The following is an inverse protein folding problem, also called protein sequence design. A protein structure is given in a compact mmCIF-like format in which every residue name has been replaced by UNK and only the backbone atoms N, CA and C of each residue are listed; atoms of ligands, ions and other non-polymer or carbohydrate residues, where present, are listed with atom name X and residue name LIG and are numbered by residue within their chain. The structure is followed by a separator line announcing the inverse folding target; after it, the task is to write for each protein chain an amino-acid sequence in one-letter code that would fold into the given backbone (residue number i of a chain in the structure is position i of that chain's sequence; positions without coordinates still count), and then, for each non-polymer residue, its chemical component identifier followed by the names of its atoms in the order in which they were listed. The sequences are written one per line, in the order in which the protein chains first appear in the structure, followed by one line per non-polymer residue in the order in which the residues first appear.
data_IF_895860984073
#
_entry.id   IF_895860984073
#
_cell.length_a   1.000
_cell.length_b   1.000
_cell.length_c   1.000
_cell.angle_alpha   90.00
_cell.angle_beta   90.00
_cell.angle_gamma   90.00
#
_symmetry.space_group_name_H-M   'P 1'
#
loop_
_entity.id
_entity.type
_entity.pdbx_description
1 polymer ?
#
# COMPACT_ATOMS: atom_id res chain seq x y z
N UNK A 1 -21.76 -3.23 -58.08
CA UNK A 1 -22.71 -3.39 -56.97
C UNK A 1 -22.09 -4.04 -55.84
N UNK A 2 -21.78 -5.44 -55.79
CA UNK A 2 -20.82 -6.49 -55.05
C UNK A 2 -19.62 -5.86 -54.26
N UNK A 3 -18.89 -4.98 -55.15
CA UNK A 3 -17.46 -4.37 -54.74
C UNK A 3 -17.91 -3.42 -53.77
N UNK A 4 -18.49 -2.47 -53.71
CA UNK A 4 -18.60 -1.49 -52.63
C UNK A 4 -19.05 -2.00 -51.79
N UNK A 5 -19.94 -2.95 -51.89
CA UNK A 5 -20.50 -3.47 -50.51
C UNK A 5 -19.44 -3.94 -49.94
N UNK A 6 -19.04 -5.30 -50.36
CA UNK A 6 -17.49 -5.80 -49.44
C UNK A 6 -16.36 -4.62 -49.19
N UNK A 7 -16.19 -3.61 -49.70
CA UNK A 7 -15.16 -2.79 -49.61
C UNK A 7 -15.67 -1.39 -48.22
N UNK A 8 -17.26 -1.49 -48.04
CA UNK A 8 -17.82 -0.93 -47.08
C UNK A 8 -17.60 -1.83 -45.92
N UNK A 9 -17.82 -3.30 -45.79
CA UNK A 9 -18.04 -3.98 -45.22
C UNK A 9 -16.11 -4.13 -43.91
N UNK A 10 -15.52 -4.08 -44.80
CA UNK A 10 -13.87 -4.50 -44.64
C UNK A 10 -13.58 -2.94 -43.72
N UNK A 11 -13.77 -1.82 -44.49
CA UNK A 11 -13.16 -1.03 -43.64
C UNK A 11 -14.40 -0.49 -42.33
N UNK A 12 -15.22 -1.33 -42.21
CA UNK A 12 -16.18 -1.08 -41.32
C UNK A 12 -15.81 -1.94 -39.39
N UNK A 13 -14.95 -3.51 -40.73
CA UNK A 13 -14.34 -4.59 -39.74
C UNK A 13 -13.27 -4.02 -38.93
N UNK A 14 -12.33 -3.07 -40.22
CA UNK A 14 -10.98 -2.24 -39.59
C UNK A 14 -11.33 -1.68 -38.62
N UNK A 15 -12.42 -0.83 -38.47
CA UNK A 15 -12.80 0.68 -37.41
C UNK A 15 -13.16 -0.47 -36.12
N UNK A 16 -14.09 -1.17 -36.13
CA UNK A 16 -14.32 -2.14 -34.87
C UNK A 16 -13.28 -2.65 -34.27
N UNK A 17 -12.04 -2.97 -35.05
CA UNK A 17 -10.76 -3.27 -34.30
C UNK A 17 -10.02 -2.74 -34.10
N UNK A 18 -9.99 -1.53 -34.40
CA UNK A 18 -9.37 -0.34 -33.26
C UNK A 18 -9.65 0.01 -32.40
N UNK A 19 -10.94 -0.02 -31.46
CA UNK A 19 -11.53 0.14 -31.09
C UNK A 19 -11.09 -0.47 -29.55
N UNK A 20 -10.86 -1.72 -29.93
CA UNK A 20 -10.39 -2.92 -28.80
C UNK A 20 -9.12 -2.59 -27.83
N UNK A 21 -8.17 -1.92 -28.62
CA UNK A 21 -6.52 -1.68 -28.35
C UNK A 21 -6.27 -1.00 -27.29
N UNK A 22 -7.37 0.31 -27.05
CA UNK A 22 -7.50 1.76 -26.04
C UNK A 22 -7.43 1.23 -24.76
N UNK A 23 -7.99 0.37 -24.25
CA UNK A 23 -7.60 0.08 -22.47
C UNK A 23 -6.37 -0.31 -22.02
N UNK A 24 -5.67 -0.09 -22.58
CA UNK A 24 -4.36 -0.86 -22.06
C UNK A 24 -3.50 0.11 -20.91
N UNK A 25 -4.00 1.33 -20.27
CA UNK A 25 -3.73 1.91 -18.72
C UNK A 25 -4.29 1.49 -17.79
N UNK A 26 -3.26 0.50 -17.17
CA UNK A 26 -3.23 -0.05 -15.78
C UNK A 26 -3.62 1.04 -15.15
N UNK A 27 -4.27 1.80 -14.17
CA UNK A 27 -4.38 2.48 -13.26
C UNK A 27 -3.23 1.97 -12.13
N UNK A 28 -2.48 3.40 -11.76
CA UNK A 28 -1.10 2.50 -10.32
C UNK A 28 -2.19 2.74 -9.41
N UNK A 29 -2.11 1.89 -8.35
CA UNK A 29 -2.76 1.61 -6.97
C UNK A 29 -1.96 2.24 -6.25
N UNK A 30 -2.43 2.71 -5.01
CA UNK A 30 -1.68 3.02 -3.90
C UNK A 30 -1.14 1.95 -3.20
N UNK A 31 0.54 2.03 -2.63
CA UNK A 31 0.87 1.39 -1.61
C UNK A 31 0.68 1.47 0.11
N UNK A 32 -0.33 1.59 0.57
CA UNK A 32 -0.84 1.72 2.04
C UNK A 32 -0.24 0.86 2.86
N UNK A 33 -0.07 0.95 4.41
CA UNK A 33 0.00 0.27 5.53
C UNK A 33 -1.59 0.76 6.58
N UNK A 34 -2.39 0.27 7.32
CA UNK A 34 -2.78 0.61 8.29
C UNK A 34 -3.02 -0.29 9.17
N UNK A 35 -2.28 0.61 10.37
CA UNK A 35 -2.02 -0.01 11.98
C UNK A 35 -2.87 0.36 12.89
N UNK A 36 -4.26 -0.74 12.89
CA UNK A 36 -5.01 -0.52 13.96
C UNK A 36 -4.38 -0.68 15.51
N UNK A 37 -4.32 0.10 16.52
CA UNK A 37 -3.98 0.36 17.97
C UNK A 37 -5.58 -0.47 18.90
N UNK A 38 -5.15 -1.27 19.32
CA UNK A 38 -6.16 -1.37 20.52
C UNK A 38 -5.54 -2.19 21.64
N UNK A 39 -6.43 -1.66 23.18
CA UNK A 39 -5.62 -2.25 24.24
C UNK A 39 -6.20 -3.23 24.97
N UNK A 40 -5.91 -3.26 26.22
CA UNK A 40 -6.18 -5.20 26.47
C UNK A 40 -7.39 -5.49 26.92
N UNK A 41 -8.30 -4.39 26.65
CA UNK A 41 -9.81 -4.63 26.36
C UNK A 41 -10.68 -4.64 25.15
N UNK A 42 -9.59 -4.99 24.12
CA UNK A 42 -10.25 -5.02 22.83
C UNK A 42 -10.77 -3.56 21.92
N UNK A 43 -10.68 -2.29 22.79
CA UNK A 43 -11.21 -1.36 22.67
C UNK A 43 -10.29 -0.08 21.14
N UNK A 44 -10.55 0.33 20.55
CA UNK A 44 -9.70 0.89 19.30
C UNK A 44 -9.06 2.43 20.45
N UNK A 45 -8.14 2.32 20.02
CA UNK A 45 -6.84 3.50 20.85
C UNK A 45 -6.98 4.64 19.87
N UNK A 46 -7.30 5.79 20.49
CA UNK A 46 -7.31 7.08 19.94
C UNK A 46 -6.02 7.71 20.32
N UNK A 47 -5.32 8.58 19.44
CA UNK A 47 -4.10 9.22 19.78
C UNK A 47 -2.78 8.48 20.25
N UNK A 48 -2.92 7.19 19.92
CA UNK A 48 -1.76 6.71 20.07
C UNK A 48 -0.40 6.80 18.55
N UNK A 49 0.87 7.05 19.39
CA UNK A 49 1.91 7.18 18.69
C UNK A 49 1.98 5.86 17.76
N UNK A 50 2.56 5.81 16.28
CA UNK A 50 2.87 4.42 15.64
C UNK A 50 3.74 4.81 14.71
N UNK A 51 5.18 4.31 14.75
CA UNK A 51 6.14 4.44 14.47
C UNK A 51 6.30 2.82 13.90
N UNK A 52 6.61 3.07 12.38
CA UNK A 52 7.29 2.10 11.26
C UNK A 52 8.85 1.82 10.92
N UNK A 53 9.52 1.27 11.05
CA UNK A 53 10.57 1.26 10.65
C UNK A 53 11.17 -0.23 10.45
N UNK A 54 12.15 -0.16 9.31
CA UNK A 54 12.84 -1.75 8.51
C UNK A 54 14.14 -1.92 8.92
N UNK A 55 14.47 -2.71 9.92
CA UNK A 55 16.27 -3.06 10.06
C UNK A 55 16.64 -3.89 8.56
N UNK A 56 18.18 -3.62 8.75
CA UNK A 56 18.87 -4.36 7.86
C UNK A 56 18.93 -6.11 7.96
N UNK A 57 19.00 -6.34 6.81
CA UNK A 57 18.61 -8.10 7.59
C UNK A 57 20.42 -8.34 7.14
N UNK A 58 21.07 -7.97 6.75
CA UNK A 58 22.25 -8.05 5.95
C UNK A 58 23.48 -7.63 6.76
N UNK A 59 23.34 -7.01 8.11
CA UNK A 59 24.26 -7.04 9.45
C UNK A 59 25.00 -5.72 9.13
N UNK A 60 24.90 -5.05 8.22
CA UNK A 60 25.45 -4.14 7.56
C UNK A 60 24.82 -2.60 7.87
N UNK A 61 25.36 -1.71 8.28
CA UNK A 61 24.29 -0.55 8.60
C UNK A 61 23.53 0.01 7.43
N UNK A 62 22.12 -0.44 7.50
CA UNK A 62 21.47 0.35 6.29
C UNK A 62 21.41 1.50 6.33
N UNK A 63 21.78 2.47 5.40
CA UNK A 63 22.10 3.80 4.97
C UNK A 63 20.60 4.67 5.13
N UNK A 64 19.67 3.21 4.45
CA UNK A 64 18.37 3.70 4.71
C UNK A 64 17.27 3.10 5.82
N UNK A 65 17.36 3.71 7.00
CA UNK A 65 16.07 3.15 7.82
C UNK A 65 14.61 3.93 7.39
N UNK A 66 14.20 2.73 7.13
CA UNK A 66 12.05 3.25 6.67
C UNK A 66 12.15 3.37 7.89
N UNK A 67 11.92 4.87 8.22
CA UNK A 67 11.34 5.20 9.62
C UNK A 67 10.26 6.37 9.16
N UNK A 68 9.07 5.78 9.54
CA UNK A 68 7.79 6.67 9.48
C UNK A 68 7.00 6.83 10.80
N UNK A 69 6.39 7.81 11.18
CA UNK A 69 5.54 8.15 12.54
C UNK A 69 4.27 8.19 12.06
N UNK A 70 3.21 8.53 12.91
CA UNK A 70 2.10 8.97 12.72
C UNK A 70 1.25 8.28 13.93
N UNK A 71 -0.35 8.99 14.62
CA UNK A 71 -0.92 8.96 15.21
C UNK A 71 -2.35 8.55 14.75
N UNK A 72 -2.49 7.59 15.93
CA UNK A 72 -3.95 6.92 15.56
C UNK A 72 -4.97 7.77 15.61
N UNK A 73 -6.04 7.62 14.77
CA UNK A 73 -7.55 8.42 14.34
C UNK A 73 -8.38 8.09 15.69
N UNK A 74 -9.46 8.86 15.69
CA UNK A 74 -10.66 8.27 16.28
C UNK A 74 -11.02 6.72 16.51
N UNK A 75 -10.83 6.02 15.30
CA UNK A 75 -11.34 4.50 15.13
C UNK A 75 -9.81 3.68 15.33
N UNK A 76 -8.91 4.47 15.98
CA UNK A 76 -7.72 3.66 15.79
C UNK A 76 -6.80 3.57 14.95
N UNK A 77 -6.87 3.83 13.88
CA UNK A 77 -5.72 3.47 12.52
C UNK A 77 -4.97 4.34 12.22
N UNK A 78 -3.88 4.14 11.82
CA UNK A 78 -2.75 4.81 11.80
C UNK A 78 -2.27 4.20 10.56
N UNK A 79 -2.60 5.15 9.37
CA UNK A 79 -2.56 5.27 7.58
C UNK A 79 -1.00 5.70 7.79
N UNK A 80 -0.42 5.31 5.97
CA UNK A 80 0.52 5.19 6.09
C UNK A 80 1.22 5.16 4.46
N UNK A 81 1.70 5.74 3.57
CA UNK A 81 1.25 5.91 2.29
C UNK A 81 2.93 5.47 1.71
N UNK A 82 3.20 4.78 1.27
CA UNK A 82 4.73 4.55 0.62
C UNK A 82 4.84 4.59 -0.66
N UNK A 83 4.21 5.14 -1.44
CA UNK A 83 4.16 5.61 -2.76
C UNK A 83 5.44 6.03 -3.66
N UNK A 84 6.60 6.78 -2.61
CA UNK A 84 7.42 7.69 -2.37
C UNK A 84 8.65 6.35 -2.44
N UNK A 85 8.08 5.60 -1.71
CA UNK A 85 9.27 4.73 -0.94
C UNK A 85 9.64 4.12 -2.04
N UNK A 86 8.60 3.44 -3.11
CA UNK A 86 8.39 2.08 -4.18
C UNK A 86 8.69 3.07 -5.43
N UNK A 87 8.47 4.32 -5.46
CA UNK A 87 9.15 4.43 -6.78
C UNK A 87 10.59 4.70 -7.33
N UNK A 88 11.74 4.50 -6.28
CA UNK A 88 12.96 4.46 -6.07
C UNK A 88 13.37 2.94 -6.80
N UNK A 89 12.92 2.32 -7.12
CA UNK A 89 13.41 1.31 -7.75
C UNK A 89 13.28 0.07 -7.21
N UNK A 90 12.81 -0.02 -5.70
CA UNK A 90 12.27 -1.59 -4.74
C UNK A 90 11.59 -2.17 -4.99
N UNK A 91 11.55 -2.60 -6.35
CA UNK A 91 10.12 -4.00 -6.24
C UNK A 91 10.30 -5.51 -5.48
N UNK A 92 9.25 -5.64 -4.49
CA UNK A 92 9.28 -6.31 -3.70
C UNK A 92 8.43 -6.44 -2.83
N UNK A 93 8.58 -6.96 -1.35
CA UNK A 93 8.42 -7.14 -0.07
C UNK A 93 8.82 -6.79 0.93
N UNK A 94 8.58 -5.84 1.55
CA UNK A 94 9.25 -5.38 2.73
C UNK A 94 8.60 -5.48 3.84
N UNK A 95 9.54 -6.23 5.21
CA UNK A 95 8.68 -6.32 6.63
C UNK A 95 9.35 -5.17 6.94
N UNK A 96 8.41 -4.43 7.96
CA UNK A 96 8.21 -3.61 8.80
C UNK A 96 7.99 -3.89 10.47
N UNK A 97 8.62 -3.30 10.91
CA UNK A 97 8.36 -3.66 12.63
C UNK A 97 7.67 -2.34 12.88
N UNK A 98 6.87 -2.85 13.61
CA UNK A 98 5.75 -1.86 14.16
C UNK A 98 5.55 -1.53 15.74
N UNK A 99 5.85 -0.36 16.52
CA UNK A 99 5.65 0.39 17.65
C UNK A 99 4.82 1.21 17.40
N UNK A 100 4.11 0.71 18.55
CA UNK A 100 2.74 1.68 19.55
C UNK A 100 2.90 2.16 20.33
N UNK A 101 2.23 3.30 20.80
CA UNK A 101 2.76 3.44 22.05
C UNK A 101 1.59 4.61 22.49
N UNK A 102 1.19 4.79 23.99
CA UNK A 102 0.16 5.38 24.42
C UNK A 102 0.28 5.91 25.73
N UNK A 103 0.76 6.79 26.48
CA UNK A 103 1.45 7.23 27.72
C UNK A 103 2.60 6.12 28.23
N UNK A 104 1.70 5.45 29.09
CA UNK A 104 2.49 4.50 29.52
C UNK A 104 2.65 2.87 28.85
N UNK A 105 1.21 2.88 27.71
CA UNK A 105 1.06 1.43 27.50
C UNK A 105 2.07 1.46 26.24
N UNK A 106 2.62 0.16 25.66
CA UNK A 106 3.20 0.09 24.79
C UNK A 106 3.02 -1.24 23.84
N UNK A 107 2.93 -1.57 22.64
CA UNK A 107 3.00 -2.59 22.24
C UNK A 107 3.79 -2.80 20.63
N UNK A 108 3.80 -3.88 19.87
CA UNK A 108 4.84 -4.24 19.06
C UNK A 108 3.89 -5.26 18.15
N UNK A 109 4.76 -4.87 16.76
CA UNK A 109 3.81 -5.95 15.62
C UNK A 109 4.98 -5.95 14.61
N UNK A 110 4.64 -6.64 13.63
CA UNK A 110 5.35 -6.74 12.01
C UNK A 110 4.13 -6.73 11.17
N UNK A 111 4.56 -6.15 9.83
CA UNK A 111 3.54 -5.46 8.87
C UNK A 111 4.28 -6.23 7.30
N UNK A 112 4.12 -6.66 6.58
CA UNK A 112 4.33 -7.17 5.26
C UNK A 112 3.63 -5.94 4.24
N UNK A 113 4.83 -5.04 3.70
CA UNK A 113 4.49 -4.36 2.99
C UNK A 113 4.84 -4.51 1.33
N UNK A 114 3.68 -4.63 0.98
CA UNK A 114 3.45 -4.79 -1.04
C UNK A 114 2.93 -3.71 -1.74
N UNK A 115 4.00 -3.67 -3.06
CA UNK A 115 3.64 -2.48 -3.79
C UNK A 115 2.12 -2.92 -3.98
N UNK A 116 1.58 -1.84 -4.21
CA UNK A 116 0.09 -1.21 -4.80
C UNK A 116 -1.09 -2.23 -3.74
N UNK A 117 -0.45 -2.66 -2.91
CA UNK A 117 -1.22 -2.92 -2.07
C UNK A 117 -1.77 -2.23 -0.68
N UNK A 118 -3.00 -2.77 -0.19
CA UNK A 118 -3.55 -2.13 1.11
C UNK A 118 -2.62 -3.26 2.25
N UNK A 119 -1.91 -3.03 3.10
CA UNK A 119 -1.35 -4.04 3.85
C UNK A 119 -1.91 -3.57 5.30
N UNK A 120 -2.65 -4.15 5.95
CA UNK A 120 -3.42 -4.09 7.30
C UNK A 120 -3.00 -4.72 8.74
N UNK A 121 -2.51 -4.32 9.81
CA UNK A 121 -2.13 -4.85 11.16
C UNK A 121 -2.77 -4.71 11.89
N UNK A 122 -3.01 -5.37 13.32
CA UNK A 122 -3.84 -4.98 14.46
C UNK A 122 -2.80 -5.39 15.68
N UNK A 123 -2.29 -4.39 16.67
CA UNK A 123 -1.82 -3.89 17.58
C UNK A 123 -1.75 -3.51 18.47
N UNK A 124 -2.10 -4.52 19.65
CA UNK A 124 -2.75 -4.27 20.83
C UNK A 124 -1.26 -3.63 21.96
N UNK A 125 -1.83 -2.22 22.94
CA UNK A 125 -1.02 -1.69 23.71
C UNK A 125 -1.67 -2.14 25.21
N UNK A 126 -0.34 -2.24 26.08
CA UNK A 126 -0.63 -2.50 27.67
C UNK A 126 0.10 -2.20 28.46
#
# INVERSE_FOLDING_TARGET
MNTLFKKSLLVTFVALMGIGFSSGCREKKDTIAIIYVRDAANDFVSGAQVVLYGQSTTGQPANVALYDTTTTSLLGEARFNFNDVYQLGQAGVAVLNIEASKGTADGQGIIKIEQEVTSEETVFIQ
#
